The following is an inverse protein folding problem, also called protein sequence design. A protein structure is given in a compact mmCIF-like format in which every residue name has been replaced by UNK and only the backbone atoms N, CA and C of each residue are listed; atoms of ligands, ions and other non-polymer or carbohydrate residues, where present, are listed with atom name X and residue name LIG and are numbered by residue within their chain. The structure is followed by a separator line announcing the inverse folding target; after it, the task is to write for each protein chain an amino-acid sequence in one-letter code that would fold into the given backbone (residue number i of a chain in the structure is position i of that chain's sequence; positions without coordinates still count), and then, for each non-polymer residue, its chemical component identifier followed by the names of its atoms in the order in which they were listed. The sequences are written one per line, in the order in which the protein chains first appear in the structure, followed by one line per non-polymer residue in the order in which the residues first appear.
data_IF_780771386557
#
_entry.id   IF_780771386557
#
_cell.length_a   1.000
_cell.length_b   1.000
_cell.length_c   1.000
_cell.angle_alpha   90.00
_cell.angle_beta   90.00
_cell.angle_gamma   90.00
#
_symmetry.space_group_name_H-M   'P 1'
#
loop_
_entity.id
_entity.type
_entity.pdbx_description
1 polymer ?
#
# COMPACT_ATOMS: atom_id res chain seq x y z
N UNK A 1 -14.49 -4.91 8.01
CA UNK A 1 -12.95 -4.69 7.43
C UNK A 1 -11.93 -3.98 6.53
N UNK A 2 -11.52 -3.52 6.94
CA UNK A 2 -10.66 -2.68 6.08
C UNK A 2 -9.09 -2.71 5.57
N UNK A 3 -8.67 -3.93 6.41
CA UNK A 3 -7.11 -4.06 6.86
C UNK A 3 -6.74 -5.57 5.73
N UNK A 4 -7.59 -6.09 5.32
CA UNK A 4 -7.06 -7.26 4.20
C UNK A 4 -8.34 -6.76 3.14
N UNK A 5 -9.06 -5.67 2.82
CA UNK A 5 -9.32 -5.90 1.70
C UNK A 5 -8.06 -4.91 0.70
N UNK A 6 -7.96 -5.50 -0.49
CA UNK A 6 -7.27 -5.45 -2.18
C UNK A 6 -7.84 -4.04 -2.37
N UNK A 7 -8.28 -2.80 -1.72
CA UNK A 7 -9.01 -1.59 -2.22
C UNK A 7 -8.50 -0.72 -2.03
N UNK A 8 -8.21 0.49 -3.01
CA UNK A 8 -7.62 1.72 -3.40
C UNK A 8 -7.62 2.50 -1.39
N UNK A 9 -9.55 3.10 -1.12
CA UNK A 9 -10.02 3.29 0.12
C UNK A 9 -9.76 2.85 1.01
N UNK A 10 -9.96 1.27 1.29
CA UNK A 10 -9.60 0.68 2.09
C UNK A 10 -8.25 0.38 2.71
N UNK A 11 -7.18 0.29 1.52
CA UNK A 11 -5.88 0.46 1.85
C UNK A 11 -5.52 1.52 2.50
N UNK A 12 -5.83 2.63 1.89
CA UNK A 12 -5.42 4.03 2.37
C UNK A 12 -5.93 4.20 3.60
N UNK A 13 -6.89 3.91 3.92
CA UNK A 13 -7.77 4.20 5.44
C UNK A 13 -6.61 3.37 6.75
N UNK A 14 -6.27 2.21 6.28
CA UNK A 14 -5.42 1.04 7.00
C UNK A 14 -4.43 2.20 7.09
N UNK A 15 -3.64 2.43 5.86
CA UNK A 15 -2.14 2.95 6.23
C UNK A 15 -2.21 4.42 7.07
N UNK A 16 -3.40 4.91 7.31
CA UNK A 16 -3.20 6.07 7.56
C UNK A 16 -4.06 5.95 9.15
N UNK A 17 -4.30 5.05 9.96
CA UNK A 17 -4.92 4.34 10.82
C UNK A 17 -4.38 4.16 12.25
N UNK A 18 -4.52 4.87 13.24
CA UNK A 18 -3.74 4.76 14.49
C UNK A 18 -3.92 3.26 14.74
N UNK A 19 -2.91 2.27 16.25
CA UNK A 19 -3.27 1.70 16.33
C UNK A 19 -4.60 1.37 17.43
N UNK A 20 -5.23 2.14 18.23
CA UNK A 20 -6.51 2.08 18.92
C UNK A 20 -7.54 1.87 17.88
N UNK A 21 -7.64 2.52 16.55
CA UNK A 21 -8.49 2.36 15.68
C UNK A 21 -8.54 1.06 15.35
N UNK A 22 -7.19 0.17 15.05
CA UNK A 22 -6.65 -0.68 14.21
C UNK A 22 -6.75 -2.27 15.36
N UNK A 23 -7.13 -1.37 16.79
CA UNK A 23 -7.67 -2.63 17.51
C UNK A 23 -9.11 -2.48 17.62
N UNK A 24 -9.85 -1.93 17.80
CA UNK A 24 -11.31 -2.09 17.54
C UNK A 24 -11.66 -2.35 16.39
N UNK A 25 -11.00 -2.17 15.21
CA UNK A 25 -11.30 -3.23 13.78
C UNK A 25 -11.50 -4.13 14.00
N UNK A 26 -10.31 -4.88 14.73
CA UNK A 26 -9.58 -5.99 14.71
C UNK A 26 -10.58 -7.07 15.82
N UNK A 27 -10.95 -6.44 16.76
CA UNK A 27 -11.96 -6.93 17.83
C UNK A 27 -13.32 -7.22 17.41
N UNK A 28 -14.13 -6.77 16.56
CA UNK A 28 -15.02 -6.78 15.35
C UNK A 28 -14.80 -7.46 13.96
N UNK A 29 -13.61 -7.96 13.99
CA UNK A 29 -13.37 -8.93 12.74
C UNK A 29 -13.78 -9.92 12.90
N UNK A 30 -13.70 -10.41 11.68
CA UNK A 30 -13.63 -12.22 11.39
C UNK A 30 -12.47 -13.31 12.14
N UNK A 31 -11.36 -11.77 11.87
CA UNK A 31 -9.98 -12.08 11.68
C UNK A 31 -9.31 -12.05 13.36
N UNK A 32 -10.11 -11.92 14.10
CA UNK A 32 -9.85 -11.42 15.76
C UNK A 32 -8.89 -12.55 16.55
N UNK A 33 -9.22 -13.68 16.12
CA UNK A 33 -8.73 -15.50 16.48
C UNK A 33 -7.57 -15.64 15.83
N UNK A 34 -7.32 -15.14 14.58
CA UNK A 34 -5.81 -15.50 13.53
C UNK A 34 -5.38 -14.69 13.35
N UNK A 35 -4.98 -13.85 14.15
CA UNK A 35 -4.30 -12.48 14.01
C UNK A 35 -4.12 -11.58 15.21
N UNK A 36 -2.75 -11.42 15.68
CA UNK A 36 -2.69 -10.19 16.69
C UNK A 36 -2.61 -8.80 15.94
N UNK A 37 -2.76 -7.69 17.24
CA UNK A 37 -2.63 -6.36 16.73
C UNK A 37 -0.94 -6.39 16.25
N UNK A 38 -0.47 -6.42 17.14
CA UNK A 38 1.33 -6.58 16.37
C UNK A 38 1.67 -6.87 15.27
N UNK A 39 0.61 -8.25 14.84
CA UNK A 39 1.10 -8.48 13.61
C UNK A 39 0.26 -7.42 12.34
N UNK A 40 -0.71 -7.08 12.84
CA UNK A 40 -1.27 -5.88 12.21
C UNK A 40 -0.95 -4.64 11.65
N UNK A 41 0.01 -4.01 12.87
CA UNK A 41 1.16 -3.22 12.89
C UNK A 41 2.18 -3.24 12.04
N UNK A 42 2.62 -4.44 11.98
CA UNK A 42 3.65 -5.05 11.34
C UNK A 42 3.51 -5.12 9.90
N UNK A 43 2.45 -5.98 9.55
CA UNK A 43 1.80 -5.36 7.98
C UNK A 43 1.95 -4.21 7.79
N UNK A 44 0.97 -3.29 8.78
CA UNK A 44 0.71 -1.63 8.17
C UNK A 44 2.02 -1.14 7.91
N UNK A 45 3.32 -1.47 8.76
CA UNK A 45 4.21 -0.81 8.51
C UNK A 45 5.08 -0.98 7.13
N UNK A 46 5.14 -2.59 6.77
CA UNK A 46 5.90 -2.80 5.73
C UNK A 46 5.18 -2.62 4.56
N UNK A 47 3.04 -1.94 4.55
CA UNK A 47 2.79 -1.46 3.15
C UNK A 47 3.22 -0.14 3.29
N UNK A 48 3.05 0.53 4.44
CA UNK A 48 3.82 2.20 4.26
C UNK A 48 5.34 1.79 3.99
N UNK A 49 6.16 1.16 3.55
CA UNK A 49 7.00 1.49 3.54
C UNK A 49 7.39 0.98 1.83
N UNK A 50 6.74 -0.27 1.51
CA UNK A 50 6.31 -0.64 0.33
C UNK A 50 5.43 0.84 -0.50
N UNK A 51 4.64 1.11 -0.16
CA UNK A 51 3.87 1.99 -1.12
C UNK A 51 4.66 3.42 -1.14
N UNK A 52 5.43 3.85 0.24
CA UNK A 52 6.33 5.26 -0.14
C UNK A 52 7.59 4.90 -0.92
N UNK A 53 8.10 3.51 -1.23
CA UNK A 53 9.67 3.52 -1.93
C UNK A 53 8.33 3.13 -3.43
N UNK A 54 7.58 2.66 -3.86
CA UNK A 54 6.77 2.73 -4.96
C UNK A 54 6.56 3.43 -5.42
N UNK A 55 5.81 4.99 -4.50
CA UNK A 55 5.25 6.30 -4.87
C UNK A 55 6.56 8.10 -5.06
N UNK A 56 7.49 7.23 -4.31
CA UNK A 56 8.41 8.51 -4.14
C UNK A 56 9.68 8.04 -4.81
N UNK A 57 10.49 6.93 -5.13
CA UNK A 57 11.64 6.37 -5.61
C UNK A 57 11.57 6.11 -7.15
N UNK A 58 12.71 6.81 -7.64
CA UNK A 58 13.02 6.99 -8.78
C UNK A 58 13.40 5.01 -9.56
N UNK A 59 13.68 4.60 -8.52
CA UNK A 59 14.46 2.88 -8.40
C UNK A 59 13.49 2.43 -7.29
N UNK A 60 12.73 1.93 -7.17
CA UNK A 60 11.36 0.93 -6.67
C UNK A 60 12.23 -0.12 -5.73
N UNK A 61 13.89 -0.20 -5.24
CA UNK A 61 14.55 -0.79 -5.15
C UNK A 61 13.97 -1.76 -3.59
N UNK A 62 13.48 -1.09 -2.64
CA UNK A 62 12.84 -1.54 -1.56
C UNK A 62 11.65 -1.95 -1.67
N UNK A 63 10.76 -1.67 -2.42
CA UNK A 63 9.78 -2.54 -2.79
C UNK A 63 9.70 -3.63 -3.44
N UNK A 64 10.65 -3.77 -4.26
CA UNK A 64 11.09 -5.19 -4.84
C UNK A 64 12.21 -5.64 -4.15
N UNK A 65 12.64 -5.34 -2.91
CA UNK A 65 13.06 -6.56 -1.59
C UNK A 65 11.95 -7.44 -1.11
N UNK A 66 10.75 -6.16 -0.43
CA UNK A 66 9.38 -6.68 0.75
C UNK A 66 9.04 -7.74 -0.26
N UNK A 67 8.66 -7.42 -1.41
CA UNK A 67 7.70 -8.32 -2.96
C UNK A 67 8.36 -9.60 -2.64
N UNK A 68 9.70 -9.74 -3.04
CA UNK A 68 10.65 -10.97 -2.71
C UNK A 68 10.93 -11.31 -1.88
N UNK A 69 10.84 -11.19 -1.01
CA UNK A 69 11.06 -11.45 0.35
C UNK A 69 9.79 -12.41 0.88
N UNK A 70 8.59 -11.58 0.44
CA UNK A 70 6.96 -12.46 0.44
C UNK A 70 6.99 -13.70 -0.08
N UNK A 71 7.15 -13.31 -1.29
CA UNK A 71 6.78 -14.36 -2.26
C UNK A 71 8.32 -15.43 -2.28
N UNK A 72 8.97 -15.19 -1.89
CA UNK A 72 9.83 -16.61 -1.40
C UNK A 72 9.46 -17.38 0.31
N UNK A 73 8.46 -16.71 1.07
CA UNK A 73 7.95 -17.63 1.83
C UNK A 73 6.63 -18.94 1.58
N UNK A 74 6.32 -18.16 0.33
CA UNK A 74 4.70 -19.14 -0.23
C UNK A 74 5.48 -20.43 -0.90
N UNK A 75 4.79 -21.65 -0.51
CA UNK A 75 4.76 -23.04 -1.41
C UNK A 75 4.70 -22.80 -3.11
N UNK A 76 6.23 -23.12 -3.79
CA UNK A 76 5.74 -22.69 -5.21
C UNK A 76 5.21 -24.23 -5.58
N UNK A 77 4.50 -25.07 -6.33
CA UNK A 77 3.82 -25.82 -7.31
C UNK A 77 3.65 -25.73 -8.37
N UNK A 78 3.41 -26.80 -9.52
CA UNK A 78 3.12 -26.57 -10.46
C UNK A 78 2.01 -27.92 -10.56
N UNK A 79 0.63 -27.20 -10.99
CA UNK A 79 -0.27 -28.16 -11.24
C UNK A 79 -0.54 -27.94 -12.72
N UNK A 80 -1.44 -29.10 -13.16
CA UNK A 80 -2.11 -29.38 -14.30
C UNK A 80 -3.09 -29.60 -14.50
N UNK A 81 -4.14 -28.57 -15.60
CA UNK A 81 -5.59 -28.78 -15.53
C UNK A 81 -6.08 -30.14 -16.09
N UNK A 82 -6.50 -30.98 -16.14
CA UNK A 82 -7.22 -31.96 -16.14
C UNK A 82 -7.89 -32.60 -17.30
N UNK A 83 -8.68 -30.66 -17.35
CA UNK A 83 -9.36 -30.99 -18.60
C UNK A 83 -8.79 -30.21 -19.17
N UNK A 84 -7.80 -29.30 -19.46
CA UNK A 84 -6.92 -28.53 -20.74
C UNK A 84 -5.86 -28.58 -20.80
N UNK A 85 -5.29 -29.76 -20.30
CA UNK A 85 -3.72 -30.03 -19.80
C UNK A 85 -2.62 -29.17 -20.15
N UNK A 86 -3.29 -27.86 -19.67
CA UNK A 86 -2.65 -26.74 -18.93
C UNK A 86 -1.63 -26.68 -17.72
N UNK A 87 -0.53 -26.11 -17.92
CA UNK A 87 0.30 -26.15 -17.10
C UNK A 87 0.41 -24.88 -16.42
N UNK A 88 0.06 -24.87 -15.18
CA UNK A 88 0.32 -23.40 -14.00
C UNK A 88 1.65 -23.60 -13.21
N UNK A 89 1.58 -22.31 -12.99
CA UNK A 89 2.82 -22.33 -11.73
C UNK A 89 1.43 -22.06 -10.68
N UNK A 90 1.48 -22.50 -9.02
CA UNK A 90 0.89 -22.35 -8.28
C UNK A 90 1.41 -21.63 -7.09
N UNK A 91 0.83 -20.66 -5.99
CA UNK A 91 1.44 -20.31 -4.98
C UNK A 91 0.55 -20.50 -3.78
N UNK A 92 1.38 -21.18 -2.95
CA UNK A 92 0.28 -21.66 -1.67
C UNK A 92 0.48 -20.46 -0.41
N UNK A 93 -0.12 -19.91 0.24
CA UNK A 93 -0.02 -19.66 1.47
C UNK A 93 -0.89 -19.87 2.62
N UNK A 94 -0.18 -20.07 3.67
CA UNK A 94 -0.82 -20.76 4.95
C UNK A 94 -1.18 -18.94 6.14
N UNK A 95 -1.85 -18.73 6.47
CA UNK A 95 -2.79 -17.79 7.13
C UNK A 95 -3.06 -16.83 6.24
N UNK A 96 -3.84 -15.82 7.15
CA UNK A 96 -4.61 -14.66 6.66
C UNK A 96 -3.53 -13.44 6.05
N UNK A 97 -2.50 -13.43 6.81
CA UNK A 97 -2.19 -12.49 6.21
C UNK A 97 -0.97 -12.84 5.39
N UNK A 98 -0.50 -14.09 5.05
CA UNK A 98 0.15 -14.77 4.12
C UNK A 98 -0.77 -14.24 2.59
N UNK A 99 -1.85 -15.06 2.87
CA UNK A 99 -3.31 -14.77 2.21
C UNK A 99 -3.44 -13.75 1.53
N UNK A 100 -3.44 -12.47 2.10
CA UNK A 100 -3.13 -10.87 2.08
C UNK A 100 -2.26 -10.55 0.91
N UNK A 101 -0.56 -11.24 1.52
CA UNK A 101 0.29 -10.85 0.92
C UNK A 101 0.69 -11.25 -0.53
N UNK A 102 -0.05 -12.66 -0.87
CA UNK A 102 -0.32 -13.62 -1.62
C UNK A 102 -1.11 -12.83 -3.14
N UNK A 103 -2.72 -12.29 -2.56
CA UNK A 103 -3.19 -11.58 -3.32
C UNK A 103 -2.91 -10.12 -3.74
N UNK A 104 -1.96 -9.82 -2.74
CA UNK A 104 -1.25 -8.56 -3.49
C UNK A 104 -0.69 -8.34 -4.11
N UNK A 105 0.76 -9.59 -4.00
CA UNK A 105 1.92 -9.72 -5.02
C UNK A 105 1.17 -10.52 -5.99
N UNK A 106 0.16 -11.16 -6.52
CA UNK A 106 -0.71 -11.21 -7.77
C UNK A 106 -1.00 -10.27 -8.32
N UNK A 107 -1.93 -9.43 -7.66
CA UNK A 107 -2.07 -8.08 -8.37
C UNK A 107 -1.01 -7.51 -8.59
N UNK A 108 0.30 -7.18 -8.22
CA UNK A 108 1.25 -6.20 -8.72
C UNK A 108 2.01 -7.33 -10.10
N UNK A 109 1.76 -8.58 -9.96
CA UNK A 109 2.40 -9.04 -11.27
C UNK A 109 1.20 -9.11 -12.12
N UNK A 110 -0.06 -9.05 -12.01
CA UNK A 110 -1.11 -8.92 -13.65
C UNK A 110 -1.31 -7.67 -13.98
N UNK A 111 -1.10 -6.90 -12.94
CA UNK A 111 -1.42 -5.21 -13.61
C UNK A 111 -0.43 -4.21 -13.00
N UNK A 112 1.00 -4.83 -12.80
CA UNK A 112 2.20 -3.75 -13.22
C UNK A 112 1.93 -3.15 -11.81
N UNK A 113 2.97 -1.99 -11.87
CA UNK A 113 2.92 -0.89 -11.59
C UNK A 113 0.96 0.16 -10.74
N UNK A 114 0.53 -0.40 -11.52
CA UNK A 114 -1.13 -0.28 -11.76
C UNK A 114 -1.68 0.38 -9.85
N UNK A 115 -0.94 -0.34 -8.85
CA UNK A 115 -1.41 0.67 -7.91
C UNK A 115 -0.39 2.01 -7.45
N UNK A 116 0.44 2.68 -8.39
CA UNK A 116 0.81 3.61 -8.71
C UNK A 116 -0.22 4.82 -8.92
N UNK A 117 -1.13 3.88 -9.94
CA UNK A 117 -2.20 4.94 -10.30
C UNK A 117 -3.22 4.97 -9.50
N UNK A 118 -3.64 3.79 -8.57
CA UNK A 118 -4.72 3.55 -8.04
C UNK A 118 -4.32 4.48 -6.48
N UNK A 119 -3.88 4.51 -5.87
CA UNK A 119 -2.92 5.33 -4.65
C UNK A 119 -2.19 6.38 -4.31
N UNK A 120 -2.04 7.42 -4.01
CA UNK A 120 -1.14 8.12 -3.65
C UNK A 120 -0.57 8.53 -2.17
N UNK A 121 0.05 9.18 -1.85
CA UNK A 121 0.68 10.00 -0.66
C UNK A 121 0.27 11.35 -0.74
N UNK A 122 -0.32 12.45 -0.15
CA UNK A 122 -0.70 13.44 -0.30
C UNK A 122 1.15 14.45 -0.05
N UNK A 123 1.75 15.33 -1.16
CA UNK A 123 2.33 15.91 -1.35
C UNK A 123 2.67 17.16 0.32
N UNK A 124 1.23 17.70 1.06
CA UNK A 124 0.88 18.24 1.57
C UNK A 124 0.46 17.70 2.38
N UNK A 125 -0.17 16.90 3.30
CA UNK A 125 -0.39 15.91 4.20
C UNK A 125 0.54 14.90 4.56
N UNK A 126 1.19 14.16 3.70
CA UNK A 126 1.58 12.77 3.86
C UNK A 126 0.47 11.90 3.94
N UNK A 127 -0.73 12.23 3.80
CA UNK A 127 -1.32 10.65 3.91
C UNK A 127 -1.84 10.31 2.89
N UNK A 128 -1.96 8.54 3.04
CA UNK A 128 -2.26 8.27 1.49
C UNK A 128 -3.71 8.40 1.17
N UNK A 129 -4.09 8.08 0.54
CA UNK A 129 -5.42 8.67 -0.55
C UNK A 129 -5.54 7.51 -1.70
N UNK A 130 -6.87 6.99 -2.05
CA UNK A 130 -7.62 6.37 -3.35
C UNK A 130 -7.08 7.66 -4.27
N UNK A 131 -6.64 7.83 -5.63
CA UNK A 131 -6.37 8.37 -6.42
C UNK A 131 -7.85 8.17 -7.48
N UNK A 132 -8.72 9.58 -7.83
CA UNK A 132 -9.80 9.55 -8.63
C UNK A 132 -8.63 9.56 -9.79
N UNK A 133 -7.55 9.81 -10.03
CA UNK A 133 -7.10 10.37 -11.48
C UNK A 133 -5.51 9.88 -11.55
N UNK A 134 -4.84 8.97 -12.18
CA UNK A 134 -3.50 8.57 -12.06
C UNK A 134 -2.35 9.59 -11.54
N UNK A 135 -2.88 11.39 -12.15
CA UNK A 135 -1.84 12.45 -12.20
C UNK A 135 -1.96 13.36 -10.48
N UNK A 136 -3.27 12.42 -9.61
CA UNK A 136 -3.41 13.31 -8.76
C UNK A 136 -2.73 13.03 -7.64
N UNK A 137 -2.34 14.57 -7.18
CA UNK A 137 -0.99 14.62 -6.22
C UNK A 137 -0.94 14.96 -4.61
N UNK A 138 -2.70 15.47 -4.24
CA UNK A 138 -3.52 16.09 -3.26
C UNK A 138 -4.62 14.95 -2.84
N UNK A 139 -5.16 14.40 -1.41
CA UNK A 139 -5.82 13.71 -0.92
C UNK A 139 -7.21 14.73 -1.45
N UNK A 140 -7.07 16.17 -1.34
CA UNK A 140 -8.23 17.07 -1.27
C UNK A 140 -8.05 18.70 -1.53
N UNK A 141 -8.84 19.38 -1.96
CA UNK A 141 -8.53 20.59 -3.06
C UNK A 141 -8.07 21.28 -1.66
N UNK A 142 -8.29 21.63 -0.27
CA UNK A 142 -7.57 22.16 0.62
C UNK A 142 -5.79 22.08 1.16
N UNK A 143 -5.79 20.67 0.61
CA UNK A 143 -4.23 20.48 0.87
C UNK A 143 -3.49 20.97 -0.55
N UNK A 144 -4.36 21.00 -1.61
CA UNK A 144 -3.51 21.78 -3.30
C UNK A 144 -3.02 23.32 -2.66
N UNK A 145 -4.33 23.87 -2.38
CA UNK A 145 -4.23 24.98 -1.91
C UNK A 145 -2.68 25.71 -1.10
N UNK A 146 -2.88 25.26 0.60
CA UNK A 146 -1.86 25.13 1.45
C UNK A 146 -0.43 24.91 0.74
N UNK A 147 -0.45 23.86 -0.11
CA UNK A 147 0.76 23.34 -0.50
C UNK A 147 1.13 24.61 -1.63
N UNK A 148 0.62 24.83 -2.35
CA UNK A 148 0.32 26.08 -3.28
C UNK A 148 1.27 27.53 -2.71
N UNK A 149 0.37 27.92 -1.21
CA UNK A 149 0.88 28.74 -0.49
C UNK A 149 2.12 28.70 0.17
N UNK A 150 2.20 27.66 1.05
CA UNK A 150 3.63 27.60 1.82
C UNK A 150 4.78 27.46 0.75
N UNK A 151 4.45 27.35 -0.86
CA UNK A 151 5.62 27.05 -1.44
C UNK A 151 5.75 29.18 -2.06
N UNK A 152 4.68 29.74 -2.09
CA UNK A 152 5.29 31.06 -2.33
C UNK A 152 5.72 31.38 -1.62
N UNK A 153 5.20 31.29 0.18
CA UNK A 153 5.68 31.61 1.18
C UNK A 153 6.94 31.64 0.98
N UNK A 154 7.83 30.61 0.83
CA UNK A 154 9.25 29.92 1.16
C UNK A 154 9.86 30.87 -0.05
N UNK A 155 9.34 30.86 -1.38
CA UNK A 155 9.82 31.46 -2.19
C UNK A 155 10.17 33.19 -1.80
N UNK A 156 9.26 34.19 -1.09
CA UNK A 156 9.60 35.09 -0.75
C UNK A 156 10.34 35.56 0.70
N UNK A 157 10.63 34.32 1.40
CA UNK A 157 11.24 34.08 1.96
C UNK A 157 12.94 34.32 1.35
N UNK A 158 13.21 33.16 0.73
CA UNK A 158 14.49 33.26 -0.02
C UNK A 158 14.89 34.52 -0.82
N UNK A 159 14.02 35.23 -1.22
CA UNK A 159 13.92 36.50 -2.07
C UNK A 159 15.11 37.55 -1.20
N UNK A 160 14.06 37.66 0.30
CA UNK A 160 14.71 38.20 0.87
C UNK A 160 15.65 37.84 1.59
N UNK A 161 16.44 36.99 2.05
CA UNK A 161 18.11 36.75 2.17
C UNK A 161 18.72 36.80 1.25
N UNK A 162 18.35 37.18 0.20
CA UNK A 162 19.15 37.49 -0.63
C UNK A 162 19.90 38.59 -1.49
N UNK A 163 18.83 39.64 -0.89
CA UNK A 163 19.31 41.29 -1.02
C UNK A 163 19.82 42.16 -0.07
#
# INVERSE_FOLDING_TARGET
EMFLKLDPHALAEFLNSDPSKLESELESSEYKDQISLSQLLDLQKELRELFIDLLESDDPKRARQILSSKLQKFEHGVEIDPETKEVYTVLHAEGVLNDFWLRLITDFLYDGLGWTGKLGRCLNCGLFFAKRKAKQRFCREKCRYEYRDSRKKARRVKVWRGS
#
